data_IF_506561874702
#
_entry.id   IF_506561874702
#
_cell.length_a   1.000
_cell.length_b   1.000
_cell.length_c   1.000
_cell.angle_alpha   90.00
_cell.angle_beta   90.00
_cell.angle_gamma   90.00
#
_symmetry.space_group_name_H-M   'P 1'
#
loop_
_entity.id
_entity.type
_entity.pdbx_description
1 polymer ?
#
# COMPACT_ATOMS: atom_id res chain seq x y z
N UNK A 1 -2.48 44.36 6.64
CA UNK A 1 -1.78 44.57 5.58
C UNK A 1 -0.40 44.42 5.22
N UNK A 2 0.01 43.37 5.76
CA UNK A 2 1.40 42.79 5.45
C UNK A 2 1.46 41.36 5.00
N UNK A 3 0.48 40.48 5.32
CA UNK A 3 0.92 39.07 5.20
C UNK A 3 0.40 38.12 4.04
N UNK A 4 0.60 39.29 2.98
CA UNK A 4 0.34 38.96 1.68
C UNK A 4 1.58 39.10 1.10
N UNK A 5 2.28 39.46 1.30
CA UNK A 5 3.95 40.37 0.13
C UNK A 5 4.66 39.04 0.58
N UNK A 6 4.99 38.53 1.56
CA UNK A 6 6.05 37.11 1.88
C UNK A 6 6.03 36.28 0.67
N UNK A 7 4.68 35.85 0.35
CA UNK A 7 4.40 34.53 -0.64
C UNK A 7 5.47 34.90 -2.36
N UNK A 8 5.71 36.09 -2.26
CA UNK A 8 6.10 36.62 -3.28
C UNK A 8 7.61 36.30 -3.85
N UNK A 9 8.55 36.18 -2.79
CA UNK A 9 10.32 36.33 -2.70
C UNK A 9 10.51 34.65 -2.21
N UNK A 10 11.07 34.15 -3.48
CA UNK A 10 12.20 33.40 -3.03
C UNK A 10 11.85 31.78 -3.17
N UNK A 11 11.16 31.33 -4.14
CA UNK A 11 11.22 30.32 -4.85
C UNK A 11 10.29 30.21 -6.24
N UNK A 12 11.18 30.04 -7.62
CA UNK A 12 10.92 29.82 -8.74
C UNK A 12 9.92 28.32 -8.89
N UNK A 13 9.51 28.12 -8.42
CA UNK A 13 8.72 26.96 -8.27
C UNK A 13 7.07 27.48 -8.65
N UNK A 14 6.37 27.02 -9.82
CA UNK A 14 4.85 27.47 -9.78
C UNK A 14 4.14 26.76 -8.58
N UNK A 15 3.14 27.30 -7.81
CA UNK A 15 2.73 26.39 -6.91
C UNK A 15 1.92 25.38 -7.46
N UNK A 16 1.60 24.90 -8.45
CA UNK A 16 1.20 23.69 -9.26
C UNK A 16 1.91 22.82 -9.44
N UNK A 17 3.27 23.31 -9.49
CA UNK A 17 5.36 22.13 -9.75
C UNK A 17 5.45 21.88 -8.02
N UNK A 18 5.02 22.93 -6.70
CA UNK A 18 5.22 22.02 -5.56
C UNK A 18 4.36 21.33 -5.20
N UNK A 19 3.33 21.70 -5.30
CA UNK A 19 2.29 20.44 -5.27
C UNK A 19 2.22 19.24 -5.78
N UNK A 20 2.86 18.97 -7.30
CA UNK A 20 3.16 17.89 -7.98
C UNK A 20 4.77 16.93 -7.77
N UNK A 21 5.57 18.14 -6.60
CA UNK A 21 6.56 17.18 -6.48
C UNK A 21 6.51 17.23 -5.05
N UNK A 22 5.07 17.27 -4.07
CA UNK A 22 4.99 16.50 -2.85
C UNK A 22 3.99 15.27 -3.31
N UNK A 23 3.67 15.02 -3.54
CA UNK A 23 2.58 13.92 -4.45
C UNK A 23 4.06 12.62 -4.94
N UNK A 24 4.66 13.14 -5.76
CA UNK A 24 5.55 12.23 -6.29
C UNK A 24 6.70 11.97 -4.61
N UNK A 25 6.77 12.81 -3.76
CA UNK A 25 7.51 12.30 -2.78
C UNK A 25 6.85 11.45 -1.74
N UNK A 26 5.24 11.62 -2.07
CA UNK A 26 4.70 10.82 -1.02
C UNK A 26 4.84 9.11 -2.04
N UNK A 27 4.38 9.34 -2.89
CA UNK A 27 5.06 8.03 -3.67
C UNK A 27 5.79 7.39 -3.82
N UNK A 28 6.74 7.64 -4.04
CA UNK A 28 8.15 7.40 -3.86
C UNK A 28 8.65 6.69 -2.53
N UNK A 29 8.05 7.27 -1.66
CA UNK A 29 8.62 7.13 -0.21
C UNK A 29 7.34 5.92 0.10
N UNK A 30 6.96 5.65 -0.56
CA UNK A 30 5.67 4.39 -0.05
C UNK A 30 6.78 2.98 -1.13
N UNK A 31 6.73 3.68 -2.77
CA UNK A 31 7.34 2.54 -2.96
C UNK A 31 9.07 2.14 -2.88
N UNK A 32 9.90 3.10 -2.24
CA UNK A 32 11.07 3.23 -1.46
C UNK A 32 10.93 1.63 0.07
N UNK A 33 9.79 2.42 0.55
CA UNK A 33 8.96 1.43 1.77
C UNK A 33 8.92 0.44 1.42
N UNK A 34 8.07 -0.25 0.14
CA UNK A 34 7.47 -1.59 -0.24
C UNK A 34 8.90 -2.37 -0.35
N UNK A 35 9.75 -1.27 -1.73
CA UNK A 35 10.97 -2.12 -1.64
C UNK A 35 11.77 -2.78 -0.84
N UNK A 36 12.04 -2.05 0.36
CA UNK A 36 12.93 -1.78 0.96
C UNK A 36 12.13 -3.16 2.05
N UNK A 37 10.47 -3.18 2.29
CA UNK A 37 10.26 -4.37 2.53
C UNK A 37 10.34 -5.48 1.96
N UNK A 38 10.00 -5.69 0.73
CA UNK A 38 10.82 -6.72 -0.09
C UNK A 38 11.84 -7.13 0.35
N UNK A 39 12.95 -6.48 0.21
CA UNK A 39 14.44 -7.03 0.73
C UNK A 39 14.34 -7.42 1.78
N UNK A 40 13.94 -6.57 2.95
CA UNK A 40 13.89 -7.46 4.60
C UNK A 40 13.65 -8.65 4.43
N UNK A 41 12.24 -8.96 3.59
CA UNK A 41 11.63 -10.26 3.68
C UNK A 41 12.31 -11.48 3.21
N UNK A 42 13.25 -10.90 2.08
CA UNK A 42 14.04 -11.99 1.17
C UNK A 42 15.11 -12.26 2.32
N UNK A 43 15.59 -11.28 2.97
CA UNK A 43 16.60 -11.24 3.74
C UNK A 43 16.24 -12.41 4.90
N UNK A 44 15.24 -11.90 6.00
CA UNK A 44 14.40 -12.84 6.85
C UNK A 44 14.18 -14.35 6.25
N UNK A 45 13.82 -14.46 4.92
CA UNK A 45 13.78 -15.80 4.43
C UNK A 45 15.37 -16.41 4.33
N UNK A 46 15.99 -15.73 4.15
CA UNK A 46 17.32 -16.28 4.07
C UNK A 46 17.96 -16.80 5.05
N UNK A 47 17.94 -15.87 6.13
CA UNK A 47 18.08 -15.78 7.71
C UNK A 47 17.86 -17.26 8.74
N UNK A 48 16.36 -17.41 7.80
CA UNK A 48 16.01 -18.74 8.65
C UNK A 48 16.29 -20.09 8.23
N UNK A 49 16.92 -20.15 7.07
CA UNK A 49 17.24 -21.08 6.09
C UNK A 49 18.74 -21.69 6.57
N UNK A 50 19.37 -20.53 7.49
CA UNK A 50 20.31 -21.00 8.62
C UNK A 50 20.47 -21.70 9.62
N UNK A 51 19.44 -22.40 10.17
CA UNK A 51 19.30 -23.19 11.30
C UNK A 51 19.83 -22.62 12.82
N UNK A 52 20.37 -21.82 13.13
CA UNK A 52 20.55 -21.17 14.16
C UNK A 52 19.37 -20.59 14.86
N UNK A 53 19.02 -20.90 16.34
CA UNK A 53 17.99 -20.09 17.13
C UNK A 53 17.89 -18.90 17.16
N UNK A 54 19.19 -17.88 16.80
CA UNK A 54 19.19 -16.96 17.57
C UNK A 54 19.05 -16.36 15.62
N UNK A 55 19.10 -16.87 14.39
CA UNK A 55 18.55 -16.86 13.26
C UNK A 55 17.08 -16.19 13.06
N UNK A 56 15.99 -17.22 13.91
CA UNK A 56 15.02 -17.06 13.55
C UNK A 56 14.14 -15.58 14.79
N UNK A 57 14.55 -15.40 15.47
CA UNK A 57 14.45 -13.98 16.65
C UNK A 57 15.15 -13.01 15.21
N UNK A 58 15.94 -12.80 14.87
CA UNK A 58 16.26 -11.92 13.63
C UNK A 58 15.46 -11.76 12.64
N UNK A 59 14.69 -12.97 12.16
CA UNK A 59 13.92 -12.44 11.06
C UNK A 59 12.95 -12.35 11.37
N UNK A 60 12.35 -12.57 12.42
CA UNK A 60 11.03 -11.86 13.20
C UNK A 60 10.78 -10.48 13.44
N UNK A 61 12.27 -9.72 13.90
CA UNK A 61 12.56 -8.29 13.71
C UNK A 61 12.52 -7.81 12.36
N UNK A 62 13.28 -8.12 11.61
CA UNK A 62 13.94 -8.40 10.38
C UNK A 62 11.74 -7.92 9.21
N UNK A 63 10.90 -8.75 9.19
CA UNK A 63 9.78 -8.48 9.08
C UNK A 63 8.88 -7.89 10.04
N UNK A 64 8.94 -7.50 11.18
CA UNK A 64 8.26 -6.50 11.99
C UNK A 64 8.70 -5.70 11.55
N UNK A 65 10.15 -4.89 11.47
CA UNK A 65 10.59 -3.60 10.48
C UNK A 65 10.10 -3.35 9.93
N UNK A 66 10.06 -4.11 8.65
CA UNK A 66 9.51 -4.00 7.42
C UNK A 66 7.78 -3.75 7.15
N UNK A 67 7.14 -4.00 8.34
CA UNK A 67 5.37 -3.59 8.44
C UNK A 67 5.87 -1.78 8.42
N UNK A 68 6.67 -1.63 9.91
CA UNK A 68 6.39 -0.42 10.30
C UNK A 68 7.48 0.53 8.67
N UNK A 69 7.87 0.00 8.07
CA UNK A 69 8.48 1.08 7.04
C UNK A 69 7.57 0.93 6.17
N UNK A 70 6.77 -0.38 5.81
CA UNK A 70 5.43 0.17 4.53
C UNK A 70 4.50 0.78 5.27
N UNK A 71 4.44 1.07 6.84
CA UNK A 71 3.02 1.87 7.51
C UNK A 71 3.76 3.14 7.58
N UNK A 72 4.61 3.28 7.50
CA UNK A 72 5.48 4.77 7.80
C UNK A 72 5.45 5.20 6.14
N UNK A 73 5.90 5.00 5.24
CA UNK A 73 5.44 4.91 3.86
C UNK A 73 3.99 5.33 3.23
N UNK A 74 2.91 4.36 3.89
CA UNK A 74 1.50 4.12 3.63
C UNK A 74 0.79 5.68 4.16
N UNK A 75 0.96 5.75 5.19
CA UNK A 75 0.87 6.61 5.65
C UNK A 75 1.28 8.29 5.41
N UNK A 76 2.62 8.43 4.79
CA UNK A 76 3.12 9.62 3.71
C UNK A 76 2.56 9.70 2.71
N UNK A 77 2.19 8.55 1.79
CA UNK A 77 0.79 8.71 0.86
C UNK A 77 -0.01 9.34 1.06
N UNK A 78 -0.67 8.67 2.44
CA UNK A 78 -2.02 8.96 2.27
C UNK A 78 -2.31 10.90 3.20
N UNK A 79 -1.13 10.89 3.94
CA UNK A 79 -1.11 12.19 3.83
C UNK A 79 -1.14 13.33 3.04
N UNK A 80 -0.32 13.27 2.07
CA UNK A 80 0.28 13.73 0.72
C UNK A 80 -0.86 14.07 0.14
N UNK A 81 -2.22 13.05 -0.05
CA UNK A 81 -2.64 13.16 -1.12
C UNK A 81 -3.99 14.48 -1.33
N UNK A 82 -4.43 14.70 -1.99
CA UNK A 82 -5.68 15.36 -2.23
C UNK A 82 -6.92 14.93 -2.00
N UNK A 83 -7.71 15.63 -1.16
CA UNK A 83 -9.11 15.28 -0.82
C UNK A 83 -9.64 14.37 -2.26
N UNK A 84 -9.59 14.35 -3.20
CA UNK A 84 -10.19 13.45 -4.10
C UNK A 84 -9.86 12.71 -4.48
N UNK A 85 -8.01 12.78 -4.65
CA UNK A 85 -7.64 11.28 -4.30
C UNK A 85 -7.19 10.38 -3.48
N UNK A 86 -7.24 10.93 -2.38
CA UNK A 86 -7.90 10.16 -1.09
C UNK A 86 -9.18 9.57 -1.02
N UNK A 87 -9.98 10.09 -1.55
CA UNK A 87 -11.52 9.52 -1.82
C UNK A 87 -11.46 8.19 -2.83
N UNK A 88 -11.12 8.49 -4.04
CA UNK A 88 -10.69 7.11 -4.72
C UNK A 88 -9.86 6.15 -4.06
N UNK A 89 -8.51 6.17 -3.62
CA UNK A 89 -7.91 5.28 -2.62
C UNK A 89 -8.44 4.81 -1.47
N UNK A 90 -9.75 5.17 -0.67
CA UNK A 90 -10.17 4.64 0.05
C UNK A 90 -11.87 3.92 -0.18
N UNK A 91 -12.23 4.62 -1.40
CA UNK A 91 -13.31 3.66 -2.25
C UNK A 91 -12.48 1.92 -2.67
N UNK A 92 -11.59 2.52 -3.53
CA UNK A 92 -10.58 1.75 -3.95
C UNK A 92 -10.29 0.22 -2.54
N UNK A 93 -10.05 0.59 -1.62
CA UNK A 93 -9.58 -0.25 -0.15
C UNK A 93 -10.86 -1.04 -0.07
N UNK A 94 -12.22 0.13 -0.49
CA UNK A 94 -13.53 -0.83 0.49
C UNK A 94 -13.76 -1.99 -0.46
N UNK A 95 -13.65 -1.75 -1.89
CA UNK A 95 -14.24 -2.65 -2.48
C UNK A 95 -12.99 -3.57 -2.62
N UNK A 96 -11.79 -3.85 -2.57
CA UNK A 96 -10.72 -4.62 -2.31
C UNK A 96 -10.97 -5.08 -1.17
N UNK A 97 -11.31 -4.61 0.22
CA UNK A 97 -11.74 -5.20 1.06
C UNK A 97 -12.93 -6.31 1.03
N UNK A 98 -13.93 -5.61 0.52
CA UNK A 98 -15.06 -6.26 0.17
C UNK A 98 -15.04 -7.79 -0.72
N UNK A 99 -14.58 -7.29 -1.95
CA UNK A 99 -14.06 -8.66 -2.22
C UNK A 99 -13.04 -9.94 -2.28
N UNK A 100 -12.10 -9.18 -1.74
CA UNK A 100 -10.97 -10.30 -0.54
C UNK A 100 -11.74 -10.88 0.35
N UNK A 101 -12.52 -10.11 0.86
CA UNK A 101 -13.05 -10.80 1.99
C UNK A 101 -14.25 -12.07 1.84
N UNK A 102 -15.32 -11.81 0.75
CA UNK A 102 -15.84 -12.66 -0.09
C UNK A 102 -15.15 -13.87 -0.33
N UNK A 103 -13.93 -13.60 -1.25
CA UNK A 103 -13.52 -14.87 -1.96
C UNK A 103 -12.88 -15.64 -0.76
N UNK A 104 -12.04 -14.94 0.16
CA UNK A 104 -11.32 -15.65 1.02
C UNK A 104 -12.48 -16.70 2.30
N UNK A 105 -13.48 -15.63 2.63
CA UNK A 105 -14.45 -16.56 3.37
C UNK A 105 -15.24 -17.69 2.55
N UNK A 106 -15.48 -17.18 1.02
CA UNK A 106 -16.07 -18.83 0.58
C UNK A 106 -15.05 -19.71 0.46
N UNK A 107 -13.79 -19.18 0.39
CA UNK A 107 -12.73 -20.58 0.67
C UNK A 107 -12.78 -21.62 2.03
N UNK A 108 -12.81 -20.43 2.99
CA UNK A 108 -12.93 -21.07 4.40
C UNK A 108 -14.27 -21.73 4.35
N UNK A 109 -15.43 -21.47 4.34
CA UNK A 109 -16.64 -22.28 4.23
C UNK A 109 -16.30 -23.53 3.24
N UNK A 110 -16.12 -23.31 1.89
CA UNK A 110 -15.32 -24.57 1.21
C UNK A 110 -14.79 -25.56 1.80
N UNK A 111 -13.82 -25.03 2.89
CA UNK A 111 -12.63 -25.56 3.77
C UNK A 111 -13.48 -26.72 4.36
N UNK A 112 -14.13 -25.83 5.62
CA UNK A 112 -15.24 -26.50 6.69
C UNK A 112 -16.24 -27.64 5.69
N UNK A 113 -17.30 -27.27 4.73
CA UNK A 113 -18.13 -27.92 4.61
C UNK A 113 -17.72 -28.81 3.17
N UNK A 114 -17.23 -28.74 2.37
CA UNK A 114 -16.81 -29.48 1.26
C UNK A 114 -15.13 -30.68 1.70
N UNK A 115 -14.27 -30.29 2.39
CA UNK A 115 -13.03 -30.73 2.48
C UNK A 115 -12.32 -29.75 1.62
N UNK A 116 -12.32 -28.51 1.06
CA UNK A 116 -11.23 -28.31 0.83
C UNK A 116 -9.87 -28.64 0.96
N UNK A 117 -9.07 -28.55 0.13
CA UNK A 117 -7.62 -28.89 0.90
C UNK A 117 -6.78 -27.44 1.65
N UNK A 118 -5.90 -27.36 2.86
CA UNK A 118 -5.30 -26.37 3.27
C UNK A 118 -4.74 -25.71 2.29
N UNK A 119 -4.91 -24.42 2.61
CA UNK A 119 -4.14 -23.32 1.43
C UNK A 119 -3.40 -22.48 2.36
N UNK A 120 -2.18 -22.20 2.00
CA UNK A 120 -1.06 -20.97 2.74
C UNK A 120 -1.97 -19.72 3.12
N UNK A 121 -1.96 -19.34 4.01
CA UNK A 121 -2.23 -17.98 3.84
C UNK A 121 -2.14 -16.46 3.82
N UNK A 122 -0.22 -17.04 3.24
CA UNK A 122 0.23 -16.63 1.73
C UNK A 122 -0.72 -16.07 0.46
N UNK A 123 -1.76 -16.92 0.08
CA UNK A 123 -2.15 -16.87 -0.67
C UNK A 123 -3.36 -15.35 -0.45
N UNK A 124 -3.77 -15.45 0.74
CA UNK A 124 -4.99 -14.09 0.78
C UNK A 124 -4.25 -12.75 0.57
N UNK A 125 -3.10 -12.43 0.23
CA UNK A 125 -2.60 -11.51 0.40
C UNK A 125 -2.72 -11.21 -1.08
N UNK A 126 -2.15 -12.25 -2.88
CA UNK A 126 -2.41 -11.30 -3.96
C UNK A 126 -3.97 -11.73 -4.45
N UNK A 127 -4.72 -12.25 -3.50
CA UNK A 127 -6.25 -11.87 -3.67
C UNK A 127 -6.59 -10.44 -3.39
N UNK A 128 -6.32 -10.00 -2.03
CA UNK A 128 -6.53 -8.53 -1.59
C UNK A 128 -5.73 -7.93 -2.82
N UNK A 129 -4.26 -8.35 -3.29
CA UNK A 129 -3.64 -6.98 -3.84
C UNK A 129 -4.63 -6.96 -5.52
N UNK A 130 -4.69 -8.22 -6.10
CA UNK A 130 -5.58 -8.30 -7.16
C UNK A 130 -6.71 -7.44 -6.69
N UNK A 131 -7.87 -7.19 -6.04
CA UNK A 131 -8.66 -7.10 -6.02
C UNK A 131 -8.55 -5.11 -5.79
N UNK A 132 -8.04 -4.87 -5.25
CA UNK A 132 -7.60 -3.40 -4.77
C UNK A 132 -6.84 -3.07 -6.22
N UNK A 133 -6.22 -4.05 -7.08
CA UNK A 133 -5.39 -3.39 -8.38
C UNK A 133 -6.64 -3.23 -9.49
N UNK A 134 -7.82 -4.02 -8.88
CA UNK A 134 -8.60 -4.22 -10.14
C UNK A 134 -9.96 -2.85 -9.34
N UNK A 135 -9.95 -2.56 -8.01
CA UNK A 135 -10.86 -1.72 -8.18
C UNK A 135 -10.32 -0.39 -8.11
N UNK A 136 -9.22 -0.03 -7.85
CA UNK A 136 -8.62 0.80 -8.75
C UNK A 136 -8.32 1.02 -9.80
N UNK A 137 -8.01 0.64 -10.93
CA UNK A 137 -8.49 0.45 -12.37
C UNK A 137 -10.17 0.94 -12.86
N UNK A 138 -10.88 0.11 -11.85
CA UNK A 138 -12.35 0.81 -12.26
C UNK A 138 -12.48 1.68 -11.82
N UNK A 139 -12.41 2.35 -11.17
CA UNK A 139 -13.02 3.89 -10.28
C UNK A 139 -12.09 4.97 -11.25
N UNK A 140 -10.77 4.86 -11.73
CA UNK A 140 -10.66 5.28 -12.14
C UNK A 140 -10.73 5.30 -13.92
N UNK A 141 -11.26 4.11 -14.68
CA UNK A 141 -12.16 4.62 -15.84
C UNK A 141 -13.41 4.76 -15.94
N UNK A 142 -13.94 5.06 -14.78
CA UNK A 142 -15.47 5.17 -14.30
C UNK A 142 -14.98 6.98 -14.43
N UNK A 143 -14.12 6.95 -13.44
CA UNK A 143 -13.59 8.93 -13.45
C UNK A 143 -13.32 9.54 -14.86
N UNK A 144 -12.48 9.08 -15.52
CA UNK A 144 -11.76 9.45 -16.74
C UNK A 144 -12.29 9.57 -18.09
N UNK A 145 -14.31 8.78 -17.86
CA UNK A 145 -15.24 9.14 -18.70
C UNK A 145 -16.22 10.27 -18.43
N UNK A 146 -16.17 10.72 -17.36
CA UNK A 146 -17.00 11.79 -16.52
C UNK A 146 -15.81 13.28 -17.06
N UNK A 147 -14.62 13.23 -17.22
CA UNK A 147 -13.87 14.14 -17.58
C UNK A 147 -13.88 14.55 -19.07
N UNK A 148 -14.62 13.70 -19.69
CA UNK A 148 -14.39 14.29 -21.18
C UNK A 148 -15.52 14.89 -21.81
#
# INVERSE_FOLDING_TARGET
MNAYREDREGTGIHPAQRWWNRLRRGQRAFAVSMAGYFALLVLALAVIKGSAPFARELALILIVTGIVIVLAGATAMCCDQDEFEFGITLKALAIAFAGGSAVTFSYGCAQVFLGAPDINYMFVWPVYATAWVIATAALNLRLGIWSR
#
